data_IF_706372415791
#
_entry.id   IF_706372415791
#
_cell.length_a   1.000
_cell.length_b   1.000
_cell.length_c   1.000
_cell.angle_alpha   90.00
_cell.angle_beta   90.00
_cell.angle_gamma   90.00
#
_symmetry.space_group_name_H-M   'P 1'
#
loop_
_entity.id
_entity.type
_entity.pdbx_description
1 polymer ?
#
# COMPACT_ATOMS: atom_id res chain seq x y z
N UNK A 1 -0.16 12.43 -7.24
CA UNK A 1 0.34 11.22 -7.85
C UNK A 1 -0.03 10.30 -8.63
N UNK A 2 0.04 10.18 -10.02
CA UNK A 2 -0.62 9.35 -11.16
C UNK A 2 0.01 7.95 -10.71
N UNK A 3 -1.00 6.91 -11.58
CA UNK A 3 -0.26 5.48 -11.30
C UNK A 3 0.79 4.99 -11.83
N UNK A 4 1.12 5.81 -13.39
CA UNK A 4 2.25 5.66 -13.32
C UNK A 4 3.97 6.07 -12.72
N UNK A 5 3.52 7.11 -12.19
CA UNK A 5 4.50 7.82 -11.13
C UNK A 5 4.47 6.80 -9.59
N UNK A 6 3.65 5.89 -9.55
CA UNK A 6 3.41 5.42 -8.31
C UNK A 6 4.13 4.06 -9.08
N UNK A 7 4.32 3.77 -9.69
CA UNK A 7 4.86 2.16 -10.29
C UNK A 7 6.58 2.64 -10.40
N UNK A 8 6.55 3.80 -10.78
CA UNK A 8 7.80 4.10 -11.10
C UNK A 8 8.67 4.19 -9.17
N UNK A 9 8.11 5.06 -8.65
CA UNK A 9 8.47 4.95 -6.99
C UNK A 9 8.95 3.75 -6.01
N UNK A 10 7.49 2.81 -6.88
CA UNK A 10 7.13 1.38 -5.69
C UNK A 10 8.21 0.14 -6.64
N UNK A 11 8.59 0.35 -7.96
CA UNK A 11 9.12 -0.49 -8.46
C UNK A 11 8.27 -1.33 -8.90
N UNK A 12 6.60 -1.36 -9.46
CA UNK A 12 5.86 -1.68 -9.78
C UNK A 12 5.71 -1.61 -10.87
N UNK A 13 4.70 -2.30 -12.02
CA UNK A 13 4.12 -1.75 -12.94
C UNK A 13 2.79 -0.87 -13.26
N UNK A 14 2.41 -0.31 -13.54
CA UNK A 14 1.24 0.46 -14.08
C UNK A 14 0.06 -0.11 -13.97
N UNK A 15 0.05 -1.67 -14.80
CA UNK A 15 -0.89 -2.33 -14.78
C UNK A 15 -1.24 -3.46 -13.16
N UNK A 16 -0.27 -3.24 -12.37
CA UNK A 16 -0.08 -4.03 -11.56
C UNK A 16 -0.74 -2.74 -10.12
N UNK A 17 -0.33 -1.32 -10.36
CA UNK A 17 -0.95 -0.82 -9.79
C UNK A 17 -2.67 -0.57 -10.00
N UNK A 18 -2.45 -0.48 -11.29
CA UNK A 18 -3.92 -0.87 -11.80
C UNK A 18 -5.01 -2.07 -11.16
N UNK A 19 -4.86 -3.26 -10.98
CA UNK A 19 -5.28 -3.94 -10.82
C UNK A 19 -5.57 -4.04 -9.19
N UNK A 20 -4.50 -3.50 -8.55
CA UNK A 20 -4.53 -2.87 -6.96
C UNK A 20 -6.34 -1.82 -6.84
N UNK A 21 -5.89 -1.02 -6.91
CA UNK A 21 -7.01 -0.20 -7.18
C UNK A 21 -8.48 -0.29 -7.54
N UNK A 22 -8.80 -1.25 -8.64
CA UNK A 22 -9.75 -1.73 -8.89
C UNK A 22 -10.27 -3.19 -8.33
N UNK A 23 -9.36 -3.57 -6.88
CA UNK A 23 -9.43 -4.63 -5.85
C UNK A 23 -9.51 -6.06 -7.03
N UNK A 24 -8.84 -6.10 -8.40
CA UNK A 24 -8.24 -7.20 -9.10
C UNK A 24 -7.38 -8.17 -7.79
N UNK A 25 -6.77 -8.43 -6.93
CA UNK A 25 -5.62 -8.43 -6.54
C UNK A 25 -5.59 -8.42 -5.16
N UNK A 26 -5.43 -9.74 -4.52
CA UNK A 26 -5.05 -9.38 -3.21
C UNK A 26 -3.57 -9.20 -2.73
N UNK A 27 -3.63 -7.82 -2.13
CA UNK A 27 -1.88 -7.49 -2.55
C UNK A 27 -1.12 -8.44 -1.26
N UNK A 28 0.21 -8.28 -1.56
CA UNK A 28 0.90 -9.23 -0.60
C UNK A 28 1.69 -7.98 0.38
N UNK A 29 2.19 -8.48 1.53
CA UNK A 29 2.85 -7.57 2.25
C UNK A 29 4.20 -6.87 1.75
N UNK A 30 5.03 -7.75 0.50
CA UNK A 30 5.97 -7.41 -0.14
C UNK A 30 5.16 -6.04 -1.04
N UNK A 31 4.35 -6.19 -1.68
CA UNK A 31 3.71 -5.37 -2.17
C UNK A 31 3.38 -3.65 -1.77
N UNK A 32 2.04 -4.29 -0.31
CA UNK A 32 2.06 -3.06 0.33
C UNK A 32 3.41 -1.93 1.03
N UNK A 33 4.87 -2.82 1.10
CA UNK A 33 5.90 -2.14 1.92
C UNK A 33 6.24 -1.44 0.96
N UNK A 34 6.25 -2.03 -0.83
CA UNK A 34 7.07 -0.69 -1.55
C UNK A 34 6.12 0.35 -1.79
N UNK A 35 4.44 0.42 -1.45
CA UNK A 35 3.61 1.16 -1.61
C UNK A 35 3.87 2.78 -0.78
N UNK A 36 3.71 1.45 0.33
CA UNK A 36 4.49 2.37 1.78
C UNK A 36 5.64 3.16 1.75
N UNK A 37 6.47 2.51 0.81
CA UNK A 37 7.82 2.86 0.48
C UNK A 37 7.49 4.47 -0.46
N UNK A 38 7.02 3.89 -1.54
CA UNK A 38 6.82 5.18 -2.42
C UNK A 38 5.98 6.71 -2.39
N UNK A 39 5.30 6.19 -0.93
CA UNK A 39 4.57 7.21 -0.35
C UNK A 39 5.38 8.25 0.70
N UNK A 40 6.30 7.65 1.37
CA UNK A 40 6.98 7.99 2.82
C UNK A 40 6.64 7.45 3.85
N UNK A 41 5.33 6.87 3.63
CA UNK A 41 4.61 6.62 4.99
C UNK A 41 4.63 5.28 5.59
N UNK A 42 4.13 4.87 6.89
CA UNK A 42 4.18 4.35 7.60
C UNK A 42 3.17 3.15 7.08
N UNK A 43 3.02 1.57 6.96
CA UNK A 43 1.99 0.33 6.95
C UNK A 43 1.45 0.14 8.66
N UNK A 44 0.83 0.57 8.70
CA UNK A 44 0.03 0.12 10.01
C UNK A 44 -0.89 -1.54 9.24
N UNK A 45 -1.41 -2.50 10.08
CA UNK A 45 -1.93 -3.78 10.14
C UNK A 45 -2.19 -4.16 11.45
N UNK A 46 -3.97 -4.01 11.21
CA UNK A 46 -4.68 -4.45 12.36
C UNK A 46 -5.36 -5.62 11.99
N UNK A 47 -5.47 -6.48 12.76
CA UNK A 47 -6.28 -7.76 12.86
C UNK A 47 -7.33 -7.74 13.98
N UNK A 48 -8.79 -7.66 13.37
CA UNK A 48 -9.55 -7.50 14.49
C UNK A 48 -10.52 -8.87 14.54
N UNK A 49 -11.09 -9.70 15.47
CA UNK A 49 -12.37 -10.63 15.40
C UNK A 49 -13.37 -10.04 15.29
N UNK A 50 -13.62 -10.73 13.90
CA UNK A 50 -14.77 -10.48 13.72
C UNK A 50 -14.98 -9.10 12.48
N UNK A 51 -13.98 -8.25 12.22
CA UNK A 51 -13.96 -7.24 11.89
C UNK A 51 -12.62 -7.81 10.39
N UNK A 52 -11.86 -8.58 10.88
CA UNK A 52 -10.98 -8.90 9.50
C UNK A 52 -9.79 -8.01 9.67
N UNK A 53 -9.21 -7.91 8.44
CA UNK A 53 -7.99 -6.91 8.34
C UNK A 53 -8.08 -5.73 8.36
N UNK A 54 -7.64 -4.53 8.93
CA UNK A 54 -7.82 -3.53 7.93
C UNK A 54 -5.81 -2.91 7.71
N UNK A 55 -5.86 -2.42 6.73
CA UNK A 55 -4.51 -1.83 6.98
C UNK A 55 -4.56 -0.30 6.08
N UNK A 56 -3.69 0.44 6.44
CA UNK A 56 -3.67 1.86 6.68
C UNK A 56 -2.59 2.42 6.19
N UNK A 57 -2.25 3.06 5.65
CA UNK A 57 -0.75 4.03 5.21
C UNK A 57 -0.85 5.64 6.18
N UNK A 58 0.13 5.32 7.37
CA UNK A 58 0.16 6.89 7.99
C UNK A 58 1.21 7.87 7.70
N UNK A 59 1.14 8.96 7.80
CA UNK A 59 2.16 9.83 8.06
C UNK A 59 3.45 9.15 8.92
N UNK A 60 4.40 9.17 8.37
CA UNK A 60 5.60 8.59 9.08
C UNK A 60 5.92 9.54 10.18
N UNK A 61 5.33 11.05 9.94
CA UNK A 61 5.96 11.69 11.22
C UNK A 61 5.45 12.08 12.88
N UNK A 62 4.42 10.80 12.62
CA UNK A 62 3.46 10.62 13.95
C UNK A 62 3.92 9.80 14.88
N UNK A 63 5.08 8.90 14.33
CA UNK A 63 5.82 7.78 15.54
C UNK A 63 6.28 8.29 16.21
N UNK A 64 6.05 9.81 17.40
CA UNK A 64 7.06 10.01 18.28
C UNK A 64 6.61 9.72 19.58
#
# INVERSE_FOLDING_TARGET
>A
MTQTQLAELSGLTQAAISRLEHGKCMPTFALLERIAGAFGSALLVSVEPGRGVTVAFTDSGEAA
#
